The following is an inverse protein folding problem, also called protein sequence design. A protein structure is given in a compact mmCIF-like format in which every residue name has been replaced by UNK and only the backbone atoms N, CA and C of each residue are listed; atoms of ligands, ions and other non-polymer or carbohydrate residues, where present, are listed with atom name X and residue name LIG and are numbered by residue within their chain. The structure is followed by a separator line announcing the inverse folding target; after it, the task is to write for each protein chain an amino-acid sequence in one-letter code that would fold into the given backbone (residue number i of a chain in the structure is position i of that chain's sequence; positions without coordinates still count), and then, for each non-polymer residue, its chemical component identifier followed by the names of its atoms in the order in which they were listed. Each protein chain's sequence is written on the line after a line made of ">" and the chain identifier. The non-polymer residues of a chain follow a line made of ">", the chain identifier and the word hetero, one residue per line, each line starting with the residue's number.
data_IF_585029139896
#
_entry.id   IF_585029139896
#
_cell.length_a   1.000
_cell.length_b   1.000
_cell.length_c   1.000
_cell.angle_alpha   90.00
_cell.angle_beta   90.00
_cell.angle_gamma   90.00
#
_symmetry.space_group_name_H-M   'P 1'
#
loop_
_entity.id
_entity.type
_entity.pdbx_description
1 polymer ?
#
# COMPACT_ATOMS: atom_id res chain seq x y z
N UNK A 1 10.75 12.78 -5.26
CA UNK A 1 10.98 14.07 -4.20
C UNK A 1 12.37 13.34 -3.43
N UNK A 2 13.17 14.61 -2.77
CA UNK A 2 14.58 14.21 -2.57
C UNK A 2 14.50 13.00 -1.60
N UNK A 3 13.31 12.31 -1.11
CA UNK A 3 14.29 10.76 -0.06
C UNK A 3 14.62 9.64 -0.86
N UNK A 4 13.87 10.29 -2.21
CA UNK A 4 13.66 8.98 -3.13
C UNK A 4 12.20 8.00 -2.85
N UNK A 5 11.70 8.02 -1.98
CA UNK A 5 10.59 7.14 -0.91
C UNK A 5 9.38 6.99 -1.41
N UNK A 6 9.42 7.05 -2.83
CA UNK A 6 7.81 7.11 -4.06
C UNK A 6 7.36 5.46 -3.94
N UNK A 7 8.92 4.68 -4.39
CA UNK A 7 8.46 3.59 -4.55
C UNK A 7 7.84 2.92 -3.44
N UNK A 8 8.70 3.17 -1.61
CA UNK A 8 7.89 2.67 -0.93
C UNK A 8 6.53 3.33 -0.75
N UNK A 9 5.60 4.41 -0.73
CA UNK A 9 4.84 4.42 -0.73
C UNK A 9 3.99 3.67 -1.40
N UNK A 10 4.03 3.90 -2.95
CA UNK A 10 3.16 3.02 -3.81
C UNK A 10 3.06 1.31 -3.52
N UNK A 11 4.29 1.07 -3.20
CA UNK A 11 4.30 -0.40 -2.81
C UNK A 11 3.71 -0.91 -1.59
N UNK A 12 3.54 0.17 -0.46
CA UNK A 12 2.72 -0.17 0.77
C UNK A 12 1.14 -0.05 0.27
N UNK A 13 0.95 1.18 -0.23
CA UNK A 13 -0.68 1.19 -0.48
C UNK A 13 -0.88 0.22 -1.52
N UNK A 14 -0.29 -0.56 -2.32
CA UNK A 14 -0.97 -1.75 -2.63
C UNK A 14 -1.24 -2.72 -1.97
N UNK A 15 -0.21 -3.16 -1.03
CA UNK A 15 -0.24 -4.10 -0.02
C UNK A 15 -1.62 -3.77 0.72
N UNK A 16 -2.25 -2.23 1.45
CA UNK A 16 -2.88 -1.93 1.62
C UNK A 16 -4.98 -2.52 1.02
N UNK A 17 -4.27 -2.53 -0.12
CA UNK A 17 -5.50 -3.02 -0.95
C UNK A 17 -6.13 -4.77 -0.17
N UNK A 18 -5.16 -5.14 0.62
CA UNK A 18 -5.74 -6.51 1.25
C UNK A 18 -6.71 -5.54 2.33
N UNK A 19 -6.91 -5.29 3.02
CA UNK A 19 -7.22 -4.32 4.16
C UNK A 19 -8.39 -3.86 3.81
N UNK A 20 -8.88 -3.09 2.80
CA UNK A 20 -10.29 -3.28 1.75
C UNK A 20 -11.05 -3.97 1.58
N UNK A 21 -10.34 -5.73 0.92
CA UNK A 21 -10.74 -6.46 0.73
C UNK A 21 -11.93 -6.82 1.70
N UNK A 22 -11.09 -7.35 2.72
CA UNK A 22 -11.03 -7.77 4.11
C UNK A 22 -12.70 -6.69 4.61
N UNK A 23 -12.09 -5.67 4.95
CA UNK A 23 -12.90 -4.66 5.31
C UNK A 23 -14.83 -4.72 4.49
N UNK A 24 -14.65 -4.78 3.54
CA UNK A 24 -15.75 -5.29 2.33
C UNK A 24 -16.19 -6.34 2.92
N UNK A 25 -15.75 -7.65 2.81
CA UNK A 25 -16.23 -8.69 3.10
C UNK A 25 -16.96 -8.79 4.37
N UNK A 26 -16.05 -8.08 5.24
CA UNK A 26 -16.75 -8.30 6.76
C UNK A 26 -17.92 -6.89 6.58
N UNK A 27 -18.58 -5.73 5.94
CA UNK A 27 -19.53 -5.07 5.54
C UNK A 27 -20.35 -5.95 4.91
N UNK A 28 -20.49 -6.66 4.20
CA UNK A 28 -21.14 -7.45 3.15
C UNK A 28 -22.29 -7.96 3.92
N UNK A 29 -20.99 -9.01 5.38
CA UNK A 29 -21.93 -10.20 5.83
C UNK A 29 -22.53 -9.07 7.01
N UNK A 30 -22.52 -8.19 7.23
CA UNK A 30 -22.94 -7.31 8.54
C UNK A 30 -24.22 -7.38 7.99
N UNK A 31 -24.52 -6.25 6.84
CA UNK A 31 -25.43 -6.02 5.91
C UNK A 31 -26.28 -7.87 5.70
N UNK A 32 -25.88 -8.90 5.54
CA UNK A 32 -26.26 -10.50 5.45
C UNK A 32 -26.73 -10.62 6.52
N UNK A 33 -26.20 -10.74 7.84
CA UNK A 33 -27.06 -10.69 8.93
C UNK A 33 -28.51 -9.59 9.08
N UNK A 34 -28.27 -8.73 9.30
CA UNK A 34 -29.42 -7.13 9.51
C UNK A 34 -30.70 -8.13 8.51
N UNK A 35 -30.33 -8.72 7.20
CA UNK A 35 -31.15 -9.17 6.34
C UNK A 35 -31.67 -10.04 6.53
N UNK A 36 -31.21 -11.28 7.22
CA UNK A 36 -31.23 -12.09 7.84
C UNK A 36 -32.43 -12.09 8.88
N UNK A 37 -32.01 -11.58 9.54
CA UNK A 37 -33.12 -11.29 11.28
C UNK A 37 -34.22 -10.37 10.22
N UNK A 38 -34.30 -9.59 9.24
CA UNK A 38 -35.41 -9.31 8.79
C UNK A 38 -36.55 -10.01 8.14
N UNK A 39 -35.87 -10.84 7.63
CA UNK A 39 -36.37 -11.92 7.08
C UNK A 39 -36.90 -13.19 8.01
N UNK A 40 -36.14 -13.31 9.58
CA UNK A 40 -36.96 -14.54 10.05
C UNK A 40 -38.16 -13.12 11.04
N UNK A 41 -37.91 -12.38 11.57
CA UNK A 41 -39.36 -11.35 11.75
C UNK A 41 -40.09 -11.66 10.86
N UNK A 42 -40.20 -11.10 9.55
CA UNK A 42 -41.17 -11.05 8.72
C UNK A 42 -42.11 -12.63 9.07
N UNK A 43 -41.17 -13.56 8.59
CA UNK A 43 -41.73 -15.02 8.77
C UNK A 43 -42.19 -15.32 9.99
N UNK A 44 -42.07 -14.73 10.99
CA UNK A 44 -42.60 -14.97 12.39
C UNK A 44 -44.23 -14.28 12.65
N UNK A 45 -44.12 -13.02 11.59
CA UNK A 45 -44.66 -12.09 11.31
C UNK A 45 -46.43 -13.04 11.22
N UNK A 46 -45.69 -13.50 9.52
CA UNK A 46 -46.85 -14.33 8.66
C UNK A 46 -47.21 -15.39 9.00
N UNK A 47 -46.68 -15.58 10.01
CA UNK A 47 -47.28 -16.87 11.20
C UNK A 47 -48.17 -16.59 12.03
N UNK A 48 -48.06 -15.20 12.95
CA UNK A 48 -48.85 -14.65 13.15
C UNK A 48 -50.00 -14.36 13.05
N UNK A 49 -50.60 -14.20 11.71
CA UNK A 49 -51.38 -13.91 10.40
C UNK A 49 -52.63 -14.80 10.84
N UNK A 50 -52.22 -16.54 11.22
CA UNK A 50 -53.11 -17.33 11.48
C UNK A 50 -53.68 -17.72 13.24
N UNK A 51 -53.33 -16.62 13.58
CA UNK A 51 -53.98 -16.72 15.46
C UNK A 51 -55.08 -15.39 15.06
N UNK A 52 -54.99 -14.89 13.96
CA UNK A 52 -56.08 -13.26 14.18
C UNK A 52 -57.42 -14.44 13.99
N UNK A 53 -58.92 -13.23 14.29
CA UNK A 53 -60.35 -14.05 14.33
C UNK A 53 -60.30 -14.44 13.31
N UNK A 54 -61.02 -15.43 13.14
CA UNK A 54 -61.47 -16.22 12.06
C UNK A 54 -63.30 -15.18 11.63
N UNK A 55 -63.85 -15.18 12.67
CA UNK A 55 -65.05 -14.44 12.90
C UNK A 55 -64.82 -13.44 11.46
N UNK A 56 -66.36 -13.40 11.06
CA UNK A 56 -66.52 -11.91 10.14
C UNK A 56 -66.10 -11.66 9.13
N UNK A 57 -66.56 -11.37 7.46
CA UNK A 57 -66.43 -11.36 6.47
C UNK A 57 -65.02 -10.52 5.82
N UNK A 58 -64.54 -10.14 6.73
CA UNK A 58 -62.75 -10.14 7.07
C UNK A 58 -62.06 -11.11 6.94
N UNK A 59 -62.07 -12.05 7.62
CA UNK A 59 -61.78 -13.15 7.98
C UNK A 59 -60.36 -14.17 6.62
N UNK A 60 -61.06 -13.66 5.68
CA UNK A 60 -60.25 -13.65 4.07
C UNK A 60 -58.72 -12.83 3.74
N UNK A 61 -59.28 -11.92 4.23
CA UNK A 61 -57.59 -11.16 4.21
C UNK A 61 -56.82 -10.88 4.55
N UNK A 62 -56.92 -11.71 6.20
CA UNK A 62 -55.52 -12.36 6.55
C UNK A 62 -54.84 -13.21 6.08
N UNK A 63 -55.37 -13.67 4.93
CA UNK A 63 -54.68 -15.40 4.22
C UNK A 63 -53.81 -14.37 3.15
N UNK A 64 -54.58 -13.43 2.53
CA UNK A 64 -53.76 -12.24 1.68
C UNK A 64 -52.47 -11.56 2.39
N UNK A 65 -52.25 -10.75 3.84
CA UNK A 65 -51.45 -10.58 4.25
C UNK A 65 -50.22 -11.63 4.24
N UNK A 66 -51.00 -12.87 5.16
CA UNK A 66 -49.91 -13.72 5.34
C UNK A 66 -49.06 -14.14 4.05
N UNK A 67 -49.74 -14.40 2.96
CA UNK A 67 -49.15 -14.79 1.49
C UNK A 67 -48.01 -13.95 1.13
N UNK A 68 -48.47 -12.49 1.26
CA UNK A 68 -47.72 -11.43 0.86
C UNK A 68 -46.54 -10.92 1.50
N UNK A 69 -46.19 -11.37 3.42
CA UNK A 69 -45.29 -10.95 4.15
C UNK A 69 -44.60 -12.70 4.19
N UNK A 70 -45.00 -14.02 3.85
CA UNK A 70 -43.90 -14.83 3.67
C UNK A 70 -43.50 -14.75 1.88
N UNK A 71 -43.69 -13.99 1.21
CA UNK A 71 -43.32 -13.33 -0.12
C UNK A 71 -42.47 -12.41 0.02
N UNK A 72 -42.48 -11.62 0.50
CA UNK A 72 -41.28 -10.75 1.09
C UNK A 72 -40.19 -11.47 2.16
N UNK A 73 -40.39 -12.17 2.89
CA UNK A 73 -39.94 -12.81 3.76
C UNK A 73 -38.59 -13.78 3.09
N UNK A 74 -39.30 -14.30 1.99
CA UNK A 74 -38.51 -14.96 1.12
C UNK A 74 -37.37 -14.31 0.31
N UNK A 75 -38.15 -12.77 -0.57
CA UNK A 75 -37.07 -11.78 -0.74
C UNK A 75 -36.25 -12.00 -0.04
N UNK A 76 -36.21 -11.63 1.10
CA UNK A 76 -34.66 -11.28 2.21
C UNK A 76 -34.10 -12.10 2.03
N UNK A 77 -34.44 -13.39 2.04
CA UNK A 77 -33.68 -14.42 2.36
C UNK A 77 -32.96 -14.71 1.11
N UNK A 78 -32.97 -14.72 -0.10
CA UNK A 78 -33.02 -14.79 -1.49
C UNK A 78 -31.59 -13.11 -1.40
N UNK A 79 -32.08 -12.46 -0.92
CA UNK A 79 -30.86 -11.40 -1.03
C UNK A 79 -29.31 -12.00 -0.14
N UNK A 80 -29.73 -12.06 1.08
CA UNK A 80 -29.25 -13.12 2.14
C UNK A 80 -28.34 -14.26 1.50
N UNK A 81 -28.53 -15.28 0.84
CA UNK A 81 -28.01 -16.09 0.08
C UNK A 81 -26.93 -15.56 -1.01
N UNK A 82 -27.72 -14.39 -1.96
CA UNK A 82 -26.64 -13.76 -2.87
C UNK A 82 -25.34 -12.91 -2.30
N UNK A 83 -25.93 -12.24 -1.45
CA UNK A 83 -24.71 -11.52 -0.38
C UNK A 83 -23.59 -12.96 0.01
N UNK A 84 -23.96 -13.71 0.24
CA UNK A 84 -23.04 -14.62 1.12
C UNK A 84 -22.22 -15.34 -0.37
N UNK A 85 -23.01 -15.09 -1.74
CA UNK A 85 -21.89 -15.80 -2.75
C UNK A 85 -21.14 -14.58 -3.21
N UNK A 86 -21.54 -13.17 -2.99
CA UNK A 86 -20.82 -12.04 -3.36
C UNK A 86 -19.44 -12.30 -2.52
N UNK A 87 -19.60 -12.52 -1.18
CA UNK A 87 -18.91 -12.73 0.00
C UNK A 87 -17.56 -14.04 -0.45
N UNK A 88 -17.99 -14.87 -1.06
CA UNK A 88 -16.96 -15.58 -1.50
C UNK A 88 -16.24 -15.28 -2.69
N UNK A 89 -16.81 -14.74 -3.19
CA UNK A 89 -16.47 -14.11 -4.69
C UNK A 89 -15.31 -12.97 -4.16
N UNK A 90 -15.91 -11.75 -3.17
CA UNK A 90 -14.39 -11.06 -2.60
C UNK A 90 -13.56 -11.85 -1.78
N UNK A 91 -13.65 -12.72 -1.00
CA UNK A 91 -12.54 -13.82 -0.70
C UNK A 91 -11.77 -14.31 -1.33
N UNK A 92 -12.64 -14.83 -2.88
CA UNK A 92 -11.28 -15.22 -3.59
C UNK A 92 -10.70 -14.30 -4.03
N UNK A 93 -11.54 -13.33 -4.43
CA UNK A 93 -10.55 -11.62 -4.93
C UNK A 93 -9.44 -11.71 -4.13
N UNK A 94 -9.66 -11.47 -2.69
CA UNK A 94 -8.67 -11.53 -1.55
C UNK A 94 -6.98 -12.25 -1.96
N UNK A 95 -7.61 -13.94 -2.11
CA UNK A 95 -6.49 -14.63 -2.47
C UNK A 95 -5.72 -14.26 -3.13
N UNK A 96 -6.12 -13.85 -4.49
CA UNK A 96 -5.64 -13.30 -6.06
C UNK A 96 -5.04 -12.59 -6.37
N UNK A 97 -5.11 -11.26 -5.00
CA UNK A 97 -4.48 -10.39 -4.60
C UNK A 97 -3.26 -10.80 -4.00
N UNK A 98 -3.42 -11.32 -2.95
CA UNK A 98 -1.90 -12.30 -2.47
C UNK A 98 -1.02 -12.29 -3.12
N UNK A 99 -1.58 -13.27 -4.42
CA UNK A 99 -0.80 -13.89 -5.50
C UNK A 99 -0.22 -12.97 -6.32
N UNK A 100 -1.15 -12.15 -6.86
CA UNK A 100 -0.41 -10.72 -7.51
C UNK A 100 0.25 -10.28 -7.02
N UNK A 101 0.25 -9.60 -5.44
CA UNK A 101 1.06 -8.78 -4.90
C UNK A 101 2.29 -9.43 -4.88
N UNK A 102 2.29 -10.48 -4.06
CA UNK A 102 3.61 -11.47 -4.47
C UNK A 102 4.35 -11.53 -5.81
N UNK A 103 4.07 -11.57 -7.00
CA UNK A 103 4.44 -11.46 -8.27
C UNK A 103 5.15 -10.06 -8.73
N UNK A 104 4.10 -9.10 -8.62
CA UNK A 104 4.62 -7.60 -8.80
C UNK A 104 5.76 -7.46 -7.63
N UNK A 105 6.05 -8.36 -6.51
CA UNK A 105 7.13 -7.64 -5.71
C UNK A 105 8.28 -7.98 -6.54
N UNK A 106 8.31 -9.45 -6.97
CA UNK A 106 9.35 -9.97 -7.78
C UNK A 106 9.54 -9.23 -8.90
N UNK A 107 8.24 -9.01 -9.77
CA UNK A 107 8.71 -8.27 -10.90
C UNK A 107 9.79 -6.48 -10.57
N UNK A 108 9.23 -6.04 -9.70
CA UNK A 108 9.90 -4.82 -8.92
C UNK A 108 10.69 -4.73 -7.93
N UNK A 109 11.21 -5.94 -8.07
CA UNK A 109 12.53 -6.28 -7.26
C UNK A 109 13.62 -5.42 -8.00
N UNK A 110 14.02 -5.27 -9.04
CA UNK A 110 14.84 -4.10 -9.16
C UNK A 110 15.19 -2.90 -9.40
N UNK A 111 13.38 -2.33 -9.15
CA UNK A 111 13.20 -0.59 -9.15
C UNK A 111 14.05 -1.04 -7.35
N UNK A 112 13.58 -1.90 -6.42
CA UNK A 112 14.04 -1.61 -5.35
C UNK A 112 15.08 -1.55 -5.23
N UNK A 113 15.77 -2.25 -5.66
CA UNK A 113 17.73 -2.14 -5.63
C UNK A 113 18.19 -0.66 -6.30
N UNK A 114 17.64 0.13 -7.21
CA UNK A 114 17.98 1.05 -7.82
C UNK A 114 18.06 2.38 -6.75
N UNK A 115 16.75 1.80 -6.40
CA UNK A 115 16.03 2.99 -4.78
C UNK A 115 17.25 3.06 -3.89
N UNK A 116 17.62 1.31 -3.05
CA UNK A 116 18.76 1.27 -2.61
C UNK A 116 19.93 2.06 -2.76
N UNK A 117 20.09 1.77 -3.81
CA UNK A 117 21.40 2.34 -4.55
C UNK A 117 21.86 3.68 -4.46
N UNK A 118 20.45 4.68 -5.09
CA UNK A 118 20.60 5.81 -5.53
C UNK A 118 20.52 6.53 -4.17
N UNK A 119 20.05 5.98 -2.61
CA UNK A 119 19.75 6.43 -1.48
C UNK A 119 21.62 6.34 -0.95
N UNK A 120 21.54 5.10 -1.16
CA UNK A 120 23.39 4.68 -0.17
C UNK A 120 24.54 5.38 -1.27
N UNK A 121 24.39 5.36 -2.62
CA UNK A 121 25.47 6.59 -3.09
C UNK A 121 24.95 7.83 -2.83
N UNK A 122 23.81 8.09 -2.71
CA UNK A 122 23.74 10.21 -2.22
C UNK A 122 24.42 9.91 -0.98
N UNK A 123 24.09 9.30 0.25
CA UNK A 123 24.65 9.43 1.45
C UNK A 123 26.10 9.44 1.62
N UNK A 124 26.89 8.44 0.63
CA UNK A 124 28.30 8.41 0.34
C UNK A 124 28.94 9.65 -0.24
N UNK A 125 27.92 10.00 -1.10
CA UNK A 125 28.88 11.10 -1.70
C UNK A 125 28.33 12.47 -0.96
N UNK A 126 27.66 13.07 -0.10
CA UNK A 126 27.75 13.69 0.72
C UNK A 126 28.79 13.86 1.74
N UNK A 127 29.10 12.83 2.65
CA UNK A 127 30.34 12.15 3.23
C UNK A 127 31.55 12.74 2.45
N UNK A 128 31.68 11.91 1.65
CA UNK A 128 32.72 12.56 0.20
C UNK A 128 33.09 13.85 0.12
N UNK A 129 32.07 14.54 0.00
CA UNK A 129 31.83 15.90 -0.14
C UNK A 129 32.22 17.04 1.23
N UNK A 130 31.85 16.23 2.21
CA UNK A 130 32.07 17.03 3.76
C UNK A 130 33.68 16.93 3.77
N UNK A 131 33.93 15.24 3.66
CA UNK A 131 35.76 15.00 3.82
C UNK A 131 36.45 15.94 2.89
N UNK A 132 36.05 16.11 1.60
CA UNK A 132 37.07 16.98 0.65
C UNK A 132 36.98 18.45 1.19
N UNK A 133 35.86 18.79 1.73
CA UNK A 133 35.54 20.52 2.13
C UNK A 133 37.03 20.60 3.37
N UNK A 134 36.50 19.67 4.53
CA UNK A 134 37.62 19.35 5.74
C UNK A 134 39.08 19.05 5.20
N UNK A 135 39.42 18.93 4.25
CA UNK A 135 40.75 18.35 3.79
C UNK A 135 41.07 19.69 3.23
N UNK A 136 40.28 20.46 2.45
CA UNK A 136 40.77 21.34 1.72
C UNK A 136 40.88 22.99 2.75
N UNK A 137 39.93 22.86 3.83
CA UNK A 137 39.91 23.97 4.88
C UNK A 137 41.31 23.85 6.10
N UNK A 138 41.88 22.72 5.84
CA UNK A 138 42.78 22.56 6.58
C UNK A 138 44.04 22.52 6.24
N UNK A 139 44.22 21.96 4.84
CA UNK A 139 45.27 22.66 3.72
C UNK A 139 45.45 23.88 3.51
N UNK A 140 44.80 24.86 3.39
CA UNK A 140 44.47 26.18 3.29
C UNK A 140 44.83 26.78 4.50
N UNK A 141 44.49 26.24 5.74
CA UNK A 141 44.96 27.01 7.10
C UNK A 141 46.22 26.65 7.69
N UNK A 142 47.33 25.50 6.86
CA UNK A 142 48.54 25.20 7.02
C UNK A 142 49.18 26.12 6.26
N UNK A 143 49.04 26.33 5.56
CA UNK A 143 49.19 27.29 4.55
C UNK A 143 49.25 28.57 4.83
N UNK A 144 48.43 29.70 5.46
CA UNK A 144 48.47 30.34 6.00
C UNK A 144 48.99 30.72 7.52
N UNK A 145 48.79 29.50 8.11
CA UNK A 145 49.72 29.63 9.26
C UNK A 145 51.40 29.21 9.20
N UNK A 146 52.03 28.98 8.01
CA UNK A 146 53.87 29.08 7.66
C UNK A 146 54.09 27.85 8.38
N UNK A 147 52.92 26.33 7.76
CA UNK A 147 53.65 25.49 8.07
C UNK A 147 54.95 25.37 7.22
N UNK A 148 55.20 24.17 7.51
CA UNK A 148 56.98 23.49 7.06
C UNK A 148 56.28 23.01 5.66
N UNK A 149 56.97 23.31 4.45
CA UNK A 149 56.91 22.87 3.07
C UNK A 149 56.14 21.52 2.90
N UNK A 150 56.98 20.45 3.69
CA UNK A 150 56.85 19.11 4.33
C UNK A 150 55.20 18.84 4.56
N UNK A 151 55.11 19.49 5.33
CA UNK A 151 53.10 19.18 6.08
C UNK A 151 52.87 19.44 5.02
N UNK A 152 52.55 21.00 4.37
CA UNK A 152 51.74 21.63 3.24
C UNK A 152 51.98 20.39 2.28
N UNK A 153 52.80 19.89 1.73
CA UNK A 153 52.71 18.82 0.82
C UNK A 153 51.78 17.41 1.22
N UNK A 154 52.17 16.75 2.54
CA UNK A 154 51.55 16.07 2.96
C UNK A 154 49.98 16.18 2.80
N UNK A 155 49.37 17.19 3.28
CA UNK A 155 47.95 18.03 3.51
C UNK A 155 47.37 17.99 1.58
N UNK A 156 48.52 18.45 1.04
CA UNK A 156 47.73 18.59 -0.63
C UNK A 156 47.64 17.56 -0.44
N UNK A 157 48.46 16.18 -0.87
CA UNK A 157 48.16 14.57 -1.05
C UNK A 157 46.81 14.00 -0.18
N UNK A 158 46.70 14.34 0.90
CA UNK A 158 45.17 14.04 1.83
C UNK A 158 43.85 14.78 0.53
N UNK A 159 44.15 16.50 0.12
CA UNK A 159 43.17 16.98 -0.35
C UNK A 159 42.85 16.42 -1.84
N UNK A 160 44.33 16.05 -2.55
CA UNK A 160 44.00 15.41 -3.61
C UNK A 160 43.07 13.74 -3.62
N UNK A 161 43.79 12.86 -2.23
CA UNK A 161 42.97 11.98 -2.50
C UNK A 161 41.10 11.83 -2.13
N UNK A 162 40.75 13.11 -1.31
CA UNK A 162 39.63 13.10 -1.38
C UNK A 162 38.98 13.76 -2.17
N UNK A 163 39.43 14.56 -3.25
CA UNK A 163 38.67 15.24 -4.53
C UNK A 163 38.61 14.01 -5.58
N UNK A 164 39.99 12.93 -5.67
CA UNK A 164 39.55 12.06 -6.53
C UNK A 164 37.81 11.01 -5.86
N UNK A 165 38.14 10.80 -4.85
CA UNK A 165 36.68 9.81 -3.87
C UNK A 165 35.58 10.83 -4.19
N UNK A 166 35.49 11.94 -4.20
CA UNK A 166 34.42 12.78 -3.83
C UNK A 166 33.82 12.82 -5.94
N UNK A 167 34.78 13.35 -6.89
CA UNK A 167 34.98 13.03 -8.29
C UNK A 167 33.98 11.64 -8.39
N UNK A 168 34.80 10.58 -8.30
CA UNK A 168 34.55 9.04 -7.99
C UNK A 168 32.65 8.64 -7.64
N UNK A 169 32.06 9.71 -6.29
CA UNK A 169 31.05 9.58 -6.39
C UNK A 169 30.41 10.34 -7.00
N UNK A 170 30.30 11.88 -7.57
CA UNK A 170 29.63 11.97 -8.27
C UNK A 170 29.49 11.79 -9.78
N UNK A 171 30.37 10.52 -10.01
CA UNK A 171 30.19 9.94 -11.41
C UNK A 171 29.15 8.79 -11.35
N UNK A 172 29.42 7.94 -9.93
CA UNK A 172 28.69 7.02 -9.17
C UNK A 172 27.06 7.09 -9.49
N UNK A 173 26.97 8.51 -8.62
CA UNK A 173 25.62 8.98 -8.50
C UNK A 173 24.74 9.45 -9.67
N UNK A 174 25.64 9.87 -10.72
CA UNK A 174 24.87 10.14 -12.65
C UNK A 174 24.63 8.83 -12.75
N UNK A 175 25.20 8.04 -12.46
CA UNK A 175 24.97 6.50 -12.99
C UNK A 175 23.70 6.11 -12.38
N UNK A 176 23.80 6.33 -11.40
CA UNK A 176 22.81 5.79 -10.17
C UNK A 176 21.46 6.30 -10.55
N UNK A 177 21.29 7.24 -11.12
CA UNK A 177 20.43 8.21 -11.10
C UNK A 177 19.33 7.89 -12.45
N UNK A 178 20.35 8.00 -13.40
CA UNK A 178 19.82 7.43 -14.45
C UNK A 178 18.99 6.21 -14.45
N UNK A 179 19.82 5.28 -13.82
CA UNK A 179 19.52 3.67 -13.42
C UNK A 179 18.10 3.70 -12.91
N UNK A 180 18.11 4.48 -11.41
CA UNK A 180 16.84 4.84 -11.10
C UNK A 180 15.73 5.24 -11.59
N UNK A 181 15.72 6.85 -12.35
CA UNK A 181 14.74 7.48 -13.28
C UNK A 181 14.44 6.41 -14.17
N UNK A 182 15.18 5.31 -14.73
CA UNK A 182 14.41 4.36 -16.55
C UNK A 182 13.50 3.83 -15.05
N UNK A 183 14.06 2.81 -14.37
CA UNK A 183 13.71 1.88 -13.51
C UNK A 183 12.06 2.74 -12.79
N UNK A 184 12.18 3.45 -12.56
CA UNK A 184 10.52 3.78 -11.47
C UNK A 184 9.96 4.43 -12.74
N UNK A 185 10.38 4.66 -14.14
CA UNK A 185 9.61 5.10 -14.76
C UNK A 185 9.08 3.95 -15.27
N UNK A 186 9.61 3.00 -16.31
CA UNK A 186 9.05 1.38 -16.30
C UNK A 186 8.50 0.85 -15.36
N UNK A 187 8.72 0.73 -14.24
CA UNK A 187 7.68 0.41 -13.02
C UNK A 187 6.16 1.45 -12.89
N UNK A 188 6.19 2.09 -13.55
CA UNK A 188 5.20 3.50 -13.20
C UNK A 188 4.27 3.13 -14.40
N UNK A 189 4.43 2.70 -15.97
CA UNK A 189 4.03 2.13 -16.55
C UNK A 189 2.75 0.98 -16.59
#
# INVERSE_FOLDING_TARGET
>A
GEKNSGFDVLYHNMKHGQISTKELADFVRERATIEEAYSRSMTKLAKSASNYSQLGTFAPVWDVFKTSTEKLANCHLDLVRKLQELIKEVQKYGEEQVKSHKKTKEEVAGTLEAVQAIQSITQALQKSKENYNTKCVEQERLKKEGATQREIEKAAVKSKKATDTYKLYVEKYALAKADFEQKMTETAQ
#
